data_IF_517717796418
#
_entry.id   IF_517717796418
#
_cell.length_a   1.000
_cell.length_b   1.000
_cell.length_c   1.000
_cell.angle_alpha   90.00
_cell.angle_beta   90.00
_cell.angle_gamma   90.00
#
_symmetry.space_group_name_H-M   'P 1'
#
loop_
_entity.id
_entity.type
_entity.pdbx_description
1 polymer ?
#
# COMPACT_ATOMS: atom_id res chain seq x y z
N UNK A 1 -42.67 11.32 19.29
CA UNK A 1 -42.36 9.66 19.52
C UNK A 1 -41.25 8.85 19.16
N UNK A 2 -40.91 8.17 19.97
CA UNK A 2 -39.49 7.14 19.94
C UNK A 2 -40.35 6.02 19.50
N UNK A 3 -39.36 5.49 17.97
CA UNK A 3 -39.44 4.55 17.39
C UNK A 3 -38.40 3.58 17.94
N UNK A 4 -38.85 2.12 18.32
CA UNK A 4 -38.06 1.22 18.41
C UNK A 4 -37.87 0.68 17.35
N UNK A 5 -36.47 0.02 16.70
CA UNK A 5 -36.50 -0.99 15.78
C UNK A 5 -35.64 -2.27 16.55
N UNK A 6 -36.33 -3.33 16.83
CA UNK A 6 -36.50 -5.00 17.08
C UNK A 6 -36.05 -5.76 16.16
N UNK A 7 -36.12 -5.40 15.12
CA UNK A 7 -35.71 -6.19 13.76
C UNK A 7 -34.25 -6.45 13.91
N UNK A 8 -34.11 -8.16 13.93
CA UNK A 8 -32.89 -8.49 14.03
C UNK A 8 -31.97 -8.16 12.65
N UNK A 9 -32.52 -7.58 11.59
CA UNK A 9 -31.63 -7.59 10.30
C UNK A 9 -31.18 -5.84 10.35
N UNK A 10 -31.48 -5.22 11.42
CA UNK A 10 -31.24 -3.58 11.31
C UNK A 10 -30.55 -3.24 13.04
N UNK A 11 -28.81 -3.31 12.18
CA UNK A 11 -27.81 -3.32 13.29
C UNK A 11 -27.94 -2.28 14.61
N UNK A 12 -29.33 -1.38 14.75
CA UNK A 12 -29.43 -0.64 15.74
C UNK A 12 -30.41 -0.79 17.19
N UNK A 13 -29.48 -1.56 17.99
CA UNK A 13 -29.96 -1.67 18.90
C UNK A 13 -30.28 -0.12 20.31
N UNK A 14 -31.08 1.09 19.77
CA UNK A 14 -31.24 2.07 20.02
C UNK A 14 -32.24 3.26 19.66
N UNK A 15 -32.37 4.51 20.61
CA UNK A 15 -33.63 5.29 20.05
C UNK A 15 -33.11 5.94 19.06
N UNK A 16 -34.01 6.22 18.42
CA UNK A 16 -33.45 7.21 17.23
C UNK A 16 -34.76 8.68 17.12
N UNK A 17 -34.30 9.54 16.88
CA UNK A 17 -35.10 10.85 16.76
C UNK A 17 -34.50 11.97 15.72
N UNK A 18 -35.53 11.96 14.28
CA UNK A 18 -35.66 12.91 13.69
C UNK A 18 -35.81 14.30 13.69
N UNK A 19 -34.45 14.85 13.28
CA UNK A 19 -35.07 16.70 13.49
C UNK A 19 -34.64 16.96 12.07
N UNK A 20 -36.28 16.87 11.22
CA UNK A 20 -36.02 17.58 9.99
C UNK A 20 -35.74 18.88 9.40
N UNK A 21 -36.11 19.39 8.56
CA UNK A 21 -36.10 20.72 8.45
C UNK A 21 -37.08 21.87 9.36
N UNK A 22 -36.62 22.43 10.03
CA UNK A 22 -37.14 23.48 10.74
C UNK A 22 -38.40 24.40 10.12
N UNK A 23 -39.44 24.39 10.70
CA UNK A 23 -40.80 25.01 9.86
C UNK A 23 -41.01 25.98 11.06
N UNK A 24 -40.01 25.77 12.01
CA UNK A 24 -40.67 26.82 13.33
C UNK A 24 -39.63 27.47 14.33
N UNK A 25 -38.54 27.76 13.81
CA UNK A 25 -36.93 28.23 14.06
C UNK A 25 -36.46 28.18 15.14
N UNK A 26 -36.73 26.49 15.43
CA UNK A 26 -35.88 25.82 16.51
C UNK A 26 -36.80 25.72 17.49
N UNK A 27 -38.16 26.43 17.95
CA UNK A 27 -38.91 26.32 19.00
C UNK A 27 -39.57 24.70 19.09
N UNK A 28 -39.66 24.18 18.48
CA UNK A 28 -40.34 22.60 18.53
C UNK A 28 -39.29 21.71 18.76
N UNK A 29 -37.98 21.81 18.14
CA UNK A 29 -36.85 21.11 18.28
C UNK A 29 -36.36 21.09 19.46
N UNK A 30 -36.38 22.60 19.93
CA UNK A 30 -36.28 22.72 21.49
C UNK A 30 -36.80 21.75 22.03
N UNK A 31 -38.21 22.07 22.04
CA UNK A 31 -39.26 21.51 22.87
C UNK A 31 -39.18 20.17 23.13
N UNK A 32 -38.65 19.14 21.65
CA UNK A 32 -38.23 17.65 22.07
C UNK A 32 -37.26 17.42 22.65
N UNK A 33 -36.01 18.33 22.44
CA UNK A 33 -34.80 17.87 23.10
C UNK A 33 -35.56 18.65 24.75
N UNK A 34 -36.23 19.17 25.32
CA UNK A 34 -36.62 19.53 26.75
C UNK A 34 -37.38 17.92 26.91
N UNK A 35 -38.11 17.32 26.29
CA UNK A 35 -38.86 16.36 26.64
C UNK A 35 -37.83 15.16 26.51
N UNK A 36 -37.01 15.08 25.73
CA UNK A 36 -35.65 13.52 25.64
C UNK A 36 -35.14 14.20 26.97
N UNK A 37 -34.81 15.16 27.71
CA UNK A 37 -33.78 15.77 29.22
C UNK A 37 -35.37 15.22 29.73
N UNK A 38 -36.39 15.61 30.11
CA UNK A 38 -36.98 15.16 31.40
C UNK A 38 -37.19 13.63 31.16
N UNK A 39 -37.40 13.09 30.35
CA UNK A 39 -37.86 11.17 30.00
C UNK A 39 -36.33 11.06 30.41
N UNK A 40 -34.90 11.56 30.94
CA UNK A 40 -34.09 10.72 30.96
C UNK A 40 -33.64 9.91 29.34
N UNK A 41 -33.56 10.55 28.74
CA UNK A 41 -32.99 9.93 26.97
C UNK A 41 -31.58 8.91 27.27
N UNK A 42 -30.80 9.98 27.58
CA UNK A 42 -29.13 9.63 28.15
C UNK A 42 -29.65 8.99 29.47
N UNK A 43 -28.95 7.76 29.72
CA UNK A 43 -29.01 7.76 31.07
C UNK A 43 -27.45 6.66 31.17
N UNK A 44 -27.29 6.12 32.31
CA UNK A 44 -26.55 5.39 32.76
C UNK A 44 -25.74 3.99 32.03
N UNK A 45 -26.76 3.42 30.81
CA UNK A 45 -26.44 2.49 30.18
C UNK A 45 -26.39 2.96 28.70
N UNK A 46 -26.83 4.04 28.67
CA UNK A 46 -26.19 4.82 27.21
C UNK A 46 -25.00 4.28 27.22
N UNK A 47 -24.30 3.66 26.06
CA UNK A 47 -22.65 3.47 25.37
C UNK A 47 -22.32 4.80 24.50
N UNK A 48 -23.54 5.16 23.53
CA UNK A 48 -23.26 6.16 22.40
C UNK A 48 -24.19 7.10 22.28
N UNK A 49 -23.61 7.90 21.85
CA UNK A 49 -24.67 9.02 21.27
C UNK A 49 -24.35 9.63 20.02
N UNK A 50 -24.63 9.49 19.09
CA UNK A 50 -24.21 9.96 17.55
C UNK A 50 -25.34 10.45 16.86
N UNK A 51 -25.30 12.06 16.64
CA UNK A 51 -25.81 13.14 16.12
C UNK A 51 -24.83 13.02 14.78
N UNK A 52 -26.05 13.13 13.93
CA UNK A 52 -25.69 12.67 12.60
C UNK A 52 -26.40 13.84 11.59
N UNK A 53 -25.77 15.21 11.16
CA UNK A 53 -26.32 16.45 10.21
C UNK A 53 -25.71 16.35 8.71
N UNK A 54 -26.93 16.25 8.01
CA UNK A 54 -26.58 16.05 6.44
C UNK A 54 -26.75 17.30 5.85
N UNK A 55 -25.80 17.73 5.34
CA UNK A 55 -25.72 19.18 5.24
C UNK A 55 -25.30 19.54 3.36
N UNK A 56 -25.94 20.47 2.75
CA UNK A 56 -25.42 20.38 1.04
C UNK A 56 -25.21 21.69 0.86
N UNK A 57 -24.27 21.98 -0.33
CA UNK A 57 -23.36 22.62 -0.40
C UNK A 57 -24.00 23.30 -1.90
N UNK A 58 -24.79 24.52 -2.20
CA UNK A 58 -25.25 24.24 -3.59
C UNK A 58 -24.10 24.95 -4.43
N UNK A 59 -23.39 25.63 -4.27
CA UNK A 59 -22.23 26.42 -4.84
C UNK A 59 -21.27 25.32 -5.50
N UNK A 60 -20.55 24.37 -4.17
CA UNK A 60 -19.85 23.18 -4.80
C UNK A 60 -20.50 22.04 -5.18
N UNK A 61 -21.94 22.08 -5.52
CA UNK A 61 -22.34 20.55 -5.33
C UNK A 61 -21.71 18.99 -4.55
N UNK A 62 -21.34 19.29 -3.91
CA UNK A 62 -20.64 18.64 -2.59
C UNK A 62 -22.02 18.31 -1.18
N UNK A 63 -22.33 17.19 -1.30
CA UNK A 63 -22.88 16.70 0.66
C UNK A 63 -21.85 16.38 1.17
N UNK A 64 -22.16 16.73 2.30
CA UNK A 64 -21.14 16.75 3.47
C UNK A 64 -22.09 16.19 4.50
N UNK A 65 -21.79 14.92 5.69
CA UNK A 65 -22.57 14.84 6.69
C UNK A 65 -21.17 15.10 7.82
N UNK A 66 -21.53 15.59 8.89
CA UNK A 66 -20.70 15.89 9.97
C UNK A 66 -21.97 14.85 10.70
N UNK A 67 -21.16 13.99 11.33
CA UNK A 67 -21.35 12.89 12.55
C UNK A 67 -20.60 13.24 13.69
N UNK A 68 -21.17 13.60 14.72
CA UNK A 68 -20.61 13.52 16.52
C UNK A 68 -20.76 12.47 16.96
N UNK A 69 -19.79 11.57 17.59
CA UNK A 69 -20.34 10.55 18.21
C UNK A 69 -19.97 10.85 19.80
N UNK A 70 -20.48 11.02 21.14
CA UNK A 70 -20.43 10.47 22.12
C UNK A 70 -20.12 9.12 22.56
N UNK A 71 -18.97 8.68 22.87
CA UNK A 71 -18.90 7.07 23.91
C UNK A 71 -18.71 7.80 25.17
N UNK A 72 -19.54 6.87 26.05
CA UNK A 72 -19.55 6.78 27.30
C UNK A 72 -18.63 5.22 27.65
N UNK A 73 -18.09 5.78 28.76
CA UNK A 73 -17.37 4.50 29.17
C UNK A 73 -18.16 4.19 30.73
N UNK A 74 -17.96 2.72 30.91
CA UNK A 74 -18.72 1.75 31.97
C UNK A 74 -17.86 3.22 33.42
N UNK A 75 -16.48 3.37 33.35
CA UNK A 75 -15.93 4.33 34.52
C UNK A 75 -17.06 5.55 34.34
N UNK A 76 -17.67 5.89 33.85
CA UNK A 76 -18.18 7.21 33.73
C UNK A 76 -17.23 8.17 32.44
N UNK A 77 -16.29 8.14 31.83
CA UNK A 77 -15.57 8.79 31.23
C UNK A 77 -16.87 8.96 29.80
N UNK A 78 -16.42 10.45 29.46
CA UNK A 78 -17.07 11.17 28.21
C UNK A 78 -15.70 11.41 26.76
N UNK A 79 -16.06 10.88 25.87
CA UNK A 79 -14.68 10.98 24.94
C UNK A 79 -15.89 11.55 23.54
N UNK A 80 -15.69 12.68 23.48
CA UNK A 80 -16.26 13.23 22.16
C UNK A 80 -15.24 12.86 20.74
N UNK A 81 -16.12 12.41 19.79
CA UNK A 81 -15.32 12.20 18.52
C UNK A 81 -16.20 12.75 17.48
N UNK A 82 -15.60 13.53 16.14
CA UNK A 82 -15.95 14.15 15.12
C UNK A 82 -15.71 13.48 14.08
N UNK A 83 -16.44 13.14 13.03
CA UNK A 83 -16.27 12.41 11.47
C UNK A 83 -17.03 13.29 10.59
N UNK A 84 -16.11 14.15 9.48
CA UNK A 84 -16.85 14.84 8.48
C UNK A 84 -16.72 14.60 7.44
N UNK A 85 -17.69 13.35 6.63
CA UNK A 85 -17.97 12.63 5.55
C UNK A 85 -18.24 13.61 4.69
N UNK A 86 -17.70 13.40 3.11
CA UNK A 86 -17.80 14.70 2.19
C UNK A 86 -17.89 13.43 1.17
N UNK A 87 -19.26 13.63 -0.10
CA UNK A 87 -19.65 13.22 -1.24
C UNK A 87 -20.31 13.98 -2.28
N UNK A 88 -19.71 13.88 -3.35
CA UNK A 88 -20.26 14.21 -4.73
C UNK A 88 -21.12 13.22 -4.87
N UNK A 89 -22.40 13.62 -5.11
CA UNK A 89 -23.41 13.30 -5.25
C UNK A 89 -23.74 12.84 -6.84
N UNK A 90 -23.08 13.73 -7.93
CA UNK A 90 -23.66 13.89 -9.21
C UNK A 90 -22.27 13.99 -9.90
N UNK A 91 -21.12 13.14 -9.91
CA UNK A 91 -19.71 13.22 -10.64
C UNK A 91 -20.09 12.93 -12.23
N UNK A 92 -21.86 12.90 -12.73
CA UNK A 92 -21.97 12.66 -14.00
C UNK A 92 -22.98 13.56 -14.81
N UNK A 93 -22.89 14.65 -13.87
CA UNK A 93 -23.81 15.66 -14.50
C UNK A 93 -22.87 16.76 -15.73
N UNK A 94 -23.20 16.77 -16.47
CA UNK A 94 -22.41 17.57 -17.91
C UNK A 94 -22.47 18.95 -17.91
N UNK A 95 -23.85 19.30 -17.08
CA UNK A 95 -23.72 20.91 -16.85
C UNK A 95 -22.43 21.23 -16.57
N UNK A 96 -21.85 20.81 -15.83
CA UNK A 96 -20.41 21.12 -15.04
C UNK A 96 -18.93 20.42 -15.81
N UNK A 97 -18.91 21.47 -16.37
CA UNK A 97 -17.41 21.65 -17.75
C UNK A 97 -16.37 20.49 -16.75
N UNK A 98 -16.00 20.69 -15.42
CA UNK A 98 -15.41 19.86 -14.68
C UNK A 98 -15.60 18.24 -14.90
N UNK A 99 -16.47 18.08 -14.88
CA UNK A 99 -17.25 16.87 -14.73
C UNK A 99 -17.12 16.02 -16.49
N UNK A 100 -17.32 16.84 -17.45
CA UNK A 100 -17.01 16.40 -18.78
C UNK A 100 -15.69 15.90 -18.86
N UNK A 101 -14.12 16.96 -17.92
CA UNK A 101 -12.91 16.60 -18.14
C UNK A 101 -13.17 15.46 -17.44
N UNK A 102 -13.41 15.00 -16.17
CA UNK A 102 -13.27 13.94 -15.34
C UNK A 102 -14.06 12.85 -16.30
N UNK A 103 -15.12 12.81 -16.58
CA UNK A 103 -15.26 11.50 -18.04
C UNK A 103 -14.62 11.27 -18.95
N UNK A 104 -13.99 12.40 -19.38
CA UNK A 104 -13.09 12.14 -20.38
C UNK A 104 -11.66 11.47 -20.04
N UNK A 105 -11.31 11.90 -18.96
CA UNK A 105 -10.17 10.86 -18.47
C UNK A 105 -9.93 9.11 -18.06
N UNK A 106 -11.64 9.28 -17.55
CA UNK A 106 -12.08 7.87 -16.71
C UNK A 106 -11.70 6.94 -18.42
N UNK A 107 -12.88 7.56 -19.13
CA UNK A 107 -12.82 6.44 -20.60
C UNK A 107 -11.33 6.40 -20.75
N UNK A 108 -10.64 7.43 -21.14
CA UNK A 108 -8.55 6.92 -21.33
C UNK A 108 -8.58 5.71 -20.00
N UNK A 109 -8.74 5.94 -18.60
CA UNK A 109 -7.99 5.53 -17.75
C UNK A 109 -8.84 3.91 -18.04
N UNK A 110 -10.01 3.34 -18.20
CA UNK A 110 -10.91 2.32 -18.47
C UNK A 110 -9.61 1.94 -19.43
N UNK A 111 -9.67 2.57 -20.84
CA UNK A 111 -9.18 2.04 -21.77
C UNK A 111 -7.59 1.90 -21.75
N UNK A 112 -7.01 1.90 -21.20
CA UNK A 112 -5.72 2.20 -20.42
C UNK A 112 -5.52 0.60 -19.53
N UNK A 113 -6.32 0.57 -18.58
CA UNK A 113 -6.60 -1.16 -17.79
C UNK A 113 -6.89 -2.03 -18.80
N UNK A 114 -7.85 -1.97 -19.80
CA UNK A 114 -8.37 -2.55 -20.56
C UNK A 114 -6.91 -3.28 -21.48
N UNK A 115 -6.14 -2.13 -22.35
CA UNK A 115 -5.21 -2.63 -23.17
C UNK A 115 -4.20 -3.30 -22.13
N UNK A 116 -3.85 -2.99 -21.09
CA UNK A 116 -2.94 -3.59 -19.96
C UNK A 116 -3.08 -5.46 -19.72
N UNK A 117 -4.55 -5.53 -19.33
CA UNK A 117 -5.06 -6.66 -18.71
C UNK A 117 -4.90 -7.41 -20.52
N UNK A 118 -5.37 -7.27 -21.98
CA UNK A 118 -4.83 -7.86 -22.92
C UNK A 118 -3.99 -8.12 -23.48
N UNK A 119 -2.45 -7.08 -22.85
CA UNK A 119 -1.19 -7.54 -23.32
C UNK A 119 -0.60 -8.59 -22.56
N UNK A 120 -1.01 -8.31 -21.29
CA UNK A 120 -0.62 -9.30 -19.89
C UNK A 120 -1.57 -10.52 -21.05
N UNK A 121 -2.78 -11.25 -21.12
CA UNK A 121 -2.90 -12.32 -21.60
C UNK A 121 -2.56 -12.46 -22.30
N UNK A 122 -2.27 -11.65 -23.63
CA UNK A 122 -1.76 -12.06 -24.70
C UNK A 122 0.20 -12.71 -24.42
N UNK A 123 0.63 -12.11 -23.34
CA UNK A 123 2.00 -12.59 -23.27
C UNK A 123 2.13 -14.04 -22.24
N UNK A 124 0.92 -14.17 -21.50
CA UNK A 124 0.81 -15.51 -21.10
C UNK A 124 0.43 -16.77 -22.10
N UNK A 125 -0.57 -16.52 -22.92
CA UNK A 125 -1.25 -17.30 -23.79
C UNK A 125 -0.58 -17.82 -25.16
N UNK A 126 0.16 -16.23 -25.38
CA UNK A 126 0.82 -16.81 -26.65
C UNK A 126 2.14 -16.97 -26.94
N UNK A 127 2.87 -15.87 -26.29
CA UNK A 127 4.25 -15.66 -26.22
C UNK A 127 4.62 -16.99 -25.18
N UNK A 128 4.21 -17.43 -24.25
CA UNK A 128 3.95 -18.05 -22.97
C UNK A 128 3.83 -19.26 -23.58
N UNK A 129 2.96 -19.94 -24.63
CA UNK A 129 1.97 -21.09 -24.83
C UNK A 129 1.39 -21.42 -23.44
N UNK A 130 0.81 -20.84 -22.56
CA UNK A 130 -0.05 -21.24 -21.67
C UNK A 130 0.91 -21.51 -20.38
N UNK A 131 1.74 -21.47 -20.35
CA UNK A 131 2.80 -22.21 -19.39
C UNK A 131 3.38 -21.27 -18.31
N UNK A 132 3.05 -21.19 -17.03
CA UNK A 132 2.99 -19.65 -15.79
C UNK A 132 4.46 -19.71 -15.76
N UNK A 133 5.41 -20.92 -15.52
CA UNK A 133 6.55 -21.32 -15.19
C UNK A 133 7.75 -20.28 -16.42
N UNK A 134 7.32 -20.46 -18.09
CA UNK A 134 8.09 -19.79 -18.40
C UNK A 134 8.13 -18.16 -18.63
N UNK A 135 6.75 -17.64 -18.01
CA UNK A 135 6.41 -16.71 -18.32
C UNK A 135 7.23 -15.92 -16.58
N UNK A 136 6.83 -16.39 -15.90
CA UNK A 136 7.74 -15.86 -14.69
C UNK A 136 8.93 -16.29 -14.46
N UNK A 137 10.14 -17.37 -15.17
CA UNK A 137 11.24 -17.03 -15.84
C UNK A 137 11.85 -15.66 -16.59
N UNK A 138 11.00 -15.70 -17.60
CA UNK A 138 11.49 -14.50 -18.63
C UNK A 138 11.26 -13.29 -17.93
N UNK A 139 10.01 -12.61 -17.08
CA UNK A 139 10.12 -11.34 -16.54
C UNK A 139 10.17 -11.20 -15.60
N UNK A 140 10.81 -12.21 -14.26
CA UNK A 140 10.89 -12.14 -13.39
C UNK A 140 9.69 -12.62 -12.08
N UNK A 141 9.74 -13.39 -11.37
CA UNK A 141 8.66 -12.69 -10.38
C UNK A 141 8.32 -11.62 -9.90
N UNK A 142 8.96 -11.09 -9.63
CA UNK A 142 8.42 -9.26 -8.54
C UNK A 142 7.98 -8.66 -9.57
N UNK A 143 8.17 -8.90 -11.38
CA UNK A 143 7.74 -7.80 -12.04
C UNK A 143 6.02 -8.57 -12.52
N UNK A 144 5.74 -9.57 -12.73
CA UNK A 144 4.71 -10.16 -12.84
C UNK A 144 3.56 -9.80 -11.52
N UNK A 145 3.69 -10.33 -10.21
CA UNK A 145 3.55 -9.89 -9.36
C UNK A 145 2.88 -8.82 -9.68
N UNK A 146 3.56 -7.20 -9.96
CA UNK A 146 3.13 -6.07 -10.04
C UNK A 146 2.49 -5.32 -11.16
N UNK A 147 2.63 -6.32 -12.06
CA UNK A 147 1.85 -5.69 -13.32
C UNK A 147 0.47 -6.34 -12.64
N UNK A 148 0.47 -7.66 -12.53
CA UNK A 148 -0.83 -8.37 -12.16
C UNK A 148 -1.68 -7.62 -11.21
N UNK A 149 -0.49 -7.00 -10.23
CA UNK A 149 -1.41 -6.71 -8.72
C UNK A 149 -1.97 -4.83 -9.41
N UNK A 150 -1.45 -4.33 -10.05
CA UNK A 150 -2.07 -3.00 -11.32
C UNK A 150 -3.19 -3.57 -11.92
N UNK A 151 -3.31 -4.43 -12.26
CA UNK A 151 -4.78 -4.85 -13.52
C UNK A 151 -5.74 -5.19 -12.70
N UNK A 152 -5.48 -5.77 -11.18
CA UNK A 152 -6.26 -6.53 -10.19
C UNK A 152 -7.21 -5.13 -9.98
N UNK A 153 -6.07 -4.33 -8.99
CA UNK A 153 -6.14 -3.05 -8.54
C UNK A 153 -6.98 -2.14 -9.24
N UNK A 154 -6.74 -1.81 -10.64
CA UNK A 154 -7.43 -0.94 -11.64
C UNK A 154 -8.56 -1.08 -11.40
N UNK A 155 -8.73 -2.77 -12.17
CA UNK A 155 -9.94 -3.31 -12.32
C UNK A 155 -11.28 -2.97 -11.63
N UNK A 156 -11.09 -3.27 -9.85
CA UNK A 156 -11.32 -3.40 -8.74
C UNK A 156 -11.66 -1.95 -8.93
N UNK A 157 -11.31 -0.82 -8.69
CA UNK A 157 -11.27 0.94 -9.06
C UNK A 157 -12.52 0.59 -9.74
N UNK A 158 -12.64 0.27 -11.18
CA UNK A 158 -13.70 0.67 -12.01
C UNK A 158 -15.24 -0.33 -11.35
N UNK A 159 -14.66 -1.62 -11.11
CA UNK A 159 -16.18 -2.27 -10.35
C UNK A 159 -16.76 -1.81 -9.60
N UNK A 160 -16.16 -1.15 -8.41
CA UNK A 160 -16.23 0.03 -7.55
C UNK A 160 -17.05 0.74 -7.60
N UNK A 161 -16.31 1.64 -8.51
CA UNK A 161 -17.28 2.74 -9.35
C UNK A 161 -18.07 2.53 -9.34
N UNK A 162 -18.39 1.79 -10.42
CA UNK A 162 -19.42 1.22 -11.44
C UNK A 162 -20.98 0.57 -9.86
N UNK A 163 -20.43 0.25 -9.28
CA UNK A 163 -21.26 -0.38 -8.36
C UNK A 163 -21.88 0.70 -7.75
N UNK A 164 -20.70 1.64 -6.84
CA UNK A 164 -21.33 2.61 -6.38
C UNK A 164 -22.14 3.87 -6.89
N UNK A 165 -21.79 4.11 -7.73
CA UNK A 165 -22.91 4.54 -9.12
C UNK A 165 -24.66 4.09 -8.64
N UNK A 166 -24.35 2.63 -8.71
CA UNK A 166 -25.76 1.74 -9.35
C UNK A 166 -26.49 2.00 -7.98
N UNK A 167 -25.61 1.70 -6.92
CA UNK A 167 -26.00 1.80 -5.41
C UNK A 167 -27.99 2.55 -5.34
N UNK A 168 -28.69 1.37 -4.45
CA UNK A 168 -30.09 2.58 -4.38
C UNK A 168 -30.15 3.39 -3.44
N UNK A 169 -29.51 3.95 -2.59
CA UNK A 169 -29.10 4.58 -2.10
C UNK A 169 -29.23 6.03 -2.41
N UNK A 170 -28.09 6.12 -3.35
CA UNK A 170 -27.77 7.45 -4.68
C UNK A 170 -28.79 7.41 -5.17
N UNK A 171 -29.75 6.47 -6.03
CA UNK A 171 -30.49 6.58 -6.69
C UNK A 171 -31.84 7.44 -6.02
N UNK A 172 -32.33 7.03 -4.50
CA UNK A 172 -32.86 7.10 -3.79
C UNK A 172 -32.43 8.92 -3.48
N UNK A 173 -31.61 9.40 -2.99
CA UNK A 173 -31.51 10.79 -2.89
C UNK A 173 -31.07 11.66 -4.05
N UNK A 174 -31.25 10.95 -5.25
CA UNK A 174 -31.32 12.10 -6.50
C UNK A 174 -32.27 12.03 -6.85
N UNK A 175 -33.34 11.55 -6.31
CA UNK A 175 -34.69 11.89 -6.35
C UNK A 175 -35.68 12.47 -5.26
N UNK A 176 -34.52 12.92 -4.61
CA UNK A 176 -35.30 13.64 -3.21
C UNK A 176 -35.95 14.95 -3.59
N UNK A 177 -37.14 15.24 -3.79
CA UNK A 177 -37.24 16.70 -4.08
C UNK A 177 -37.91 17.45 -2.91
N UNK A 178 -38.36 16.94 -1.71
CA UNK A 178 -38.66 17.21 -0.73
C UNK A 178 -37.80 16.77 0.83
N UNK A 179 -37.43 17.73 1.28
CA UNK A 179 -36.74 17.18 3.04
C UNK A 179 -37.61 16.73 3.74
N UNK A 180 -39.12 15.77 3.70
CA UNK A 180 -39.87 15.88 4.43
C UNK A 180 -39.37 14.09 5.21
N UNK A 181 -38.44 13.34 4.42
CA UNK A 181 -37.82 12.42 4.60
C UNK A 181 -36.09 12.48 4.67
N UNK A 182 -36.14 11.80 5.61
CA UNK A 182 -34.41 11.40 5.95
C UNK A 182 -33.65 10.24 5.09
N UNK A 183 -33.06 10.40 3.77
CA UNK A 183 -32.67 9.06 3.71
C UNK A 183 -31.14 9.08 4.49
N UNK A 184 -30.78 8.04 4.83
CA UNK A 184 -29.49 7.98 5.62
C UNK A 184 -28.03 7.95 4.17
N UNK A 185 -27.34 8.56 4.34
CA UNK A 185 -26.27 8.57 3.08
C UNK A 185 -25.24 7.96 3.49
N UNK A 186 -24.74 7.43 4.68
CA UNK A 186 -24.01 7.24 5.23
C UNK A 186 -22.89 5.41 4.56
N UNK A 187 -23.83 4.79 4.23
CA UNK A 187 -23.90 3.71 3.46
C UNK A 187 -22.95 3.96 2.45
N UNK A 188 -23.77 5.14 1.63
CA UNK A 188 -22.93 5.57 0.39
C UNK A 188 -21.55 6.36 0.38
N UNK A 189 -21.01 6.87 1.79
CA UNK A 189 -20.20 8.11 1.58
C UNK A 189 -18.84 6.44 2.43
N UNK A 190 -19.62 5.48 3.09
CA UNK A 190 -18.70 4.67 3.25
C UNK A 190 -18.02 3.65 1.81
N UNK A 191 -18.79 3.47 1.17
CA UNK A 191 -18.32 3.29 -1.02
C UNK A 191 -17.58 4.19 -1.42
N UNK A 192 -17.51 5.55 -1.34
CA UNK A 192 -16.76 6.52 -1.65
C UNK A 192 -15.63 6.38 -1.04
N UNK A 193 -15.37 6.46 0.38
CA UNK A 193 -14.38 6.34 1.94
C UNK A 193 -13.38 4.87 0.84
N UNK A 194 -13.75 3.60 0.80
CA UNK A 194 -13.45 2.92 0.71
C UNK A 194 -13.01 3.23 -1.10
N UNK A 195 -13.56 3.58 -1.94
CA UNK A 195 -13.27 4.09 -3.33
C UNK A 195 -11.94 4.61 -2.81
N UNK A 196 -11.86 5.65 -1.96
CA UNK A 196 -10.60 6.90 -1.84
C UNK A 196 -9.51 6.22 -1.25
N UNK A 197 -9.71 4.73 -0.69
CA UNK A 197 -8.84 3.61 0.09
C UNK A 197 -7.95 2.89 -1.39
N UNK A 198 -8.92 2.43 -2.22
CA UNK A 198 -8.27 2.10 -3.29
C UNK A 198 -7.67 2.79 -4.27
N UNK A 199 -8.06 3.54 -4.63
CA UNK A 199 -7.18 4.81 -5.37
C UNK A 199 -6.01 5.30 -4.49
N UNK A 200 -5.92 5.74 -3.29
CA UNK A 200 -4.53 5.69 -2.47
C UNK A 200 -3.95 4.55 -2.73
N UNK A 201 -4.29 3.18 -2.32
CA UNK A 201 -3.53 2.18 -2.80
C UNK A 201 -2.62 1.92 -4.21
N UNK A 202 -3.56 2.29 -5.29
CA UNK A 202 -3.22 2.31 -6.79
C UNK A 202 -1.92 3.37 -6.67
N UNK A 203 -2.18 4.60 -6.07
CA UNK A 203 -0.88 5.43 -6.38
C UNK A 203 0.07 4.91 -5.68
N UNK A 204 -0.05 4.40 -4.42
CA UNK A 204 1.14 4.06 -4.14
C UNK A 204 1.91 2.90 -4.39
N UNK A 205 1.27 1.79 -5.47
CA UNK A 205 1.66 0.56 -5.87
C UNK A 205 2.18 1.39 -7.35
N UNK A 206 1.58 2.27 -7.81
CA UNK A 206 2.30 2.76 -8.99
C UNK A 206 3.49 3.35 -8.95
N UNK A 207 3.62 4.31 -7.40
CA UNK A 207 4.85 5.00 -7.23
C UNK A 207 5.67 3.84 -6.71
N UNK A 208 5.53 2.46 -6.38
CA UNK A 208 6.37 1.23 -6.05
C UNK A 208 7.24 1.02 -7.73
N UNK A 209 6.08 1.05 -8.62
CA UNK A 209 6.61 0.22 -9.83
C UNK A 209 7.37 1.14 -10.59
N UNK A 210 7.02 2.54 -10.48
CA UNK A 210 8.06 3.86 -10.97
C UNK A 210 8.91 3.64 -10.41
N UNK A 211 9.51 3.01 -9.60
CA UNK A 211 11.19 2.75 -8.97
C UNK A 211 11.50 1.76 -10.01
N UNK A 212 11.30 1.12 -10.98
CA UNK A 212 11.99 -0.09 -12.06
C UNK A 212 12.73 0.86 -12.82
N UNK A 213 11.71 1.82 -13.39
CA UNK A 213 12.29 2.62 -14.64
C UNK A 213 13.93 3.32 -13.77
N UNK A 214 13.81 3.71 -12.68
CA UNK A 214 14.99 4.10 -12.00
C UNK A 214 16.51 3.47 -12.84
N UNK A 215 16.31 2.36 -13.59
CA UNK A 215 16.89 1.36 -13.39
C UNK A 215 17.58 1.18 -14.95
N UNK A 216 17.15 2.53 -15.48
CA UNK A 216 17.64 3.08 -16.74
C UNK A 216 18.71 3.98 -16.64
N UNK A 217 19.43 4.24 -15.54
CA UNK A 217 20.68 4.74 -15.42
C UNK A 217 21.60 3.73 -14.83
N UNK A 218 22.58 3.35 -15.34
CA UNK A 218 23.92 2.54 -14.82
C UNK A 218 23.84 2.66 -12.97
N UNK A 219 23.96 4.02 -12.73
CA UNK A 219 23.88 4.58 -11.03
C UNK A 219 22.71 3.63 -10.46
N UNK A 220 21.27 4.12 -11.21
CA UNK A 220 20.27 2.87 -10.72
C UNK A 220 20.34 1.92 -10.35
N UNK A 221 20.50 1.35 -11.42
CA UNK A 221 20.65 -0.20 -11.78
C UNK A 221 21.42 -0.71 -10.66
N UNK A 222 22.58 -0.42 -10.54
CA UNK A 222 23.30 -0.86 -9.34
C UNK A 222 22.95 -0.06 -8.17
N UNK A 223 21.98 0.77 -7.55
CA UNK A 223 21.51 0.80 -6.31
C UNK A 223 20.30 -0.31 -6.32
N UNK A 224 19.40 -0.77 -7.24
CA UNK A 224 18.46 -1.69 -7.35
C UNK A 224 18.92 -2.83 -7.24
N UNK A 225 19.71 -3.26 -8.00
CA UNK A 225 20.66 -4.98 -8.10
C UNK A 225 20.83 -4.74 -5.92
N UNK A 226 21.67 -3.81 -5.70
CA UNK A 226 22.10 -3.61 -4.02
C UNK A 226 20.57 -3.70 -3.19
N UNK A 227 19.25 -3.13 -3.35
CA UNK A 227 18.41 -3.48 -2.98
C UNK A 227 17.98 -4.86 -2.95
N UNK A 228 17.61 -5.11 -4.02
CA UNK A 228 17.51 -6.93 -4.23
C UNK A 228 17.78 -7.82 -3.75
N UNK A 229 19.34 -7.42 -4.35
CA UNK A 229 20.20 -8.39 -3.63
C UNK A 229 20.51 -9.06 -2.08
N UNK A 230 20.06 -7.73 -1.46
CA UNK A 230 19.93 -7.92 0.56
C UNK A 230 18.42 -8.15 0.51
N UNK A 231 17.60 -8.41 -0.29
CA UNK A 231 16.45 -8.70 0.45
C UNK A 231 16.32 -10.04 1.14
N UNK A 232 17.09 -10.92 0.87
CA UNK A 232 17.00 -12.32 1.29
C UNK A 232 17.85 -12.46 1.98
N UNK A 233 18.40 -11.50 2.77
CA UNK A 233 19.18 -11.52 4.02
C UNK A 233 18.39 -10.47 5.11
N UNK A 234 17.69 -9.62 4.64
CA UNK A 234 17.01 -8.48 5.28
C UNK A 234 15.61 -9.58 5.67
N UNK A 235 15.23 -9.91 4.45
CA UNK A 235 13.97 -10.95 5.00
C UNK A 235 14.02 -12.47 6.17
N UNK A 236 15.58 -12.69 6.14
CA UNK A 236 15.73 -13.33 7.24
C UNK A 236 15.74 -13.07 8.38
N UNK A 237 15.95 -11.94 9.05
CA UNK A 237 16.00 -10.97 9.85
C UNK A 237 15.18 -10.13 10.16
N UNK A 238 13.67 -10.33 9.25
CA UNK A 238 12.94 -9.67 10.06
C UNK A 238 12.08 -10.15 11.14
N UNK A 239 11.97 -11.97 11.18
CA UNK A 239 11.05 -12.63 12.02
C UNK A 239 11.44 -12.20 12.98
N UNK A 240 13.31 -12.29 13.82
CA UNK A 240 13.68 -11.89 15.11
C UNK A 240 13.09 -10.28 15.40
N UNK A 241 13.42 -9.60 14.27
CA UNK A 241 13.01 -8.19 14.34
C UNK A 241 11.92 -7.95 14.91
N UNK A 242 10.55 -8.21 14.64
CA UNK A 242 8.85 -8.37 14.93
C UNK A 242 8.76 -9.11 15.72
N UNK A 243 10.02 -10.30 16.88
CA UNK A 243 9.82 -10.82 17.82
C UNK A 243 10.05 -9.65 18.78
N UNK A 244 11.46 -9.17 18.81
CA UNK A 244 11.63 -8.09 19.53
C UNK A 244 10.64 -7.10 19.66
N UNK A 245 9.96 -6.35 18.46
CA UNK A 245 9.11 -5.28 18.14
C UNK A 245 7.92 -5.77 19.53
N UNK A 246 7.43 -7.10 19.10
CA UNK A 246 6.60 -7.64 19.87
C UNK A 246 6.86 -7.43 21.29
N UNK A 247 7.94 -8.13 21.72
CA UNK A 247 8.31 -8.70 22.97
C UNK A 247 8.18 -7.34 23.84
N UNK A 248 9.09 -5.97 23.52
CA UNK A 248 8.84 -4.87 23.44
C UNK A 248 8.03 -3.68 23.95
N UNK A 249 6.89 -4.50 22.88
CA UNK A 249 5.20 -4.18 22.94
C UNK A 249 4.46 -4.25 23.77
N UNK A 250 4.42 -5.44 24.00
CA UNK A 250 3.97 -6.11 25.35
C UNK A 250 4.15 -5.81 26.50
N UNK A 251 5.61 -5.77 26.72
CA UNK A 251 6.32 -5.44 28.16
C UNK A 251 5.67 -3.88 27.93
N UNK A 252 5.59 -3.02 27.55
CA UNK A 252 5.62 -1.69 27.13
C UNK A 252 3.96 -1.63 27.51
N UNK A 253 3.27 -1.88 26.82
CA UNK A 253 1.83 -1.89 27.51
C UNK A 253 1.33 -2.36 28.48
N UNK A 254 2.29 -3.45 28.98
CA UNK A 254 1.87 -3.87 30.89
C UNK A 254 2.36 -2.94 31.62
N UNK A 255 3.34 -2.40 31.47
CA UNK A 255 4.04 -1.29 31.82
C UNK A 255 3.16 0.09 32.79
N UNK A 256 3.15 0.37 31.20
CA UNK A 256 1.88 1.60 30.78
C UNK A 256 0.69 2.06 30.43
N UNK A 257 -0.47 0.79 29.74
CA UNK A 257 -1.09 0.63 29.17
C UNK A 257 -2.62 1.36 29.87
N UNK A 258 -2.00 1.13 31.45
CA UNK A 258 -3.14 2.09 32.33
C UNK A 258 -3.13 3.59 32.73
N UNK A 259 -1.92 4.25 32.87
CA UNK A 259 -1.17 5.33 33.19
C UNK A 259 -1.21 6.63 31.69
N UNK A 260 -0.81 5.89 30.24
CA UNK A 260 -0.86 6.54 29.22
C UNK A 260 -1.66 6.30 28.29
N UNK A 261 -2.60 7.45 27.61
CA UNK A 261 -3.35 6.69 26.51
C UNK A 261 -2.84 5.88 24.74
N UNK A 262 -1.37 6.41 25.17
CA UNK A 262 -0.64 5.88 24.03
C UNK A 262 -0.19 4.64 24.07
N UNK A 263 -0.05 3.84 25.37
CA UNK A 263 0.14 2.60 25.79
C UNK A 263 -1.00 1.46 25.82
N UNK A 264 -1.97 2.56 26.10
CA UNK A 264 -3.63 1.80 26.37
C UNK A 264 -3.46 0.41 25.41
N UNK A 265 -3.12 0.60 23.96
CA UNK A 265 -3.78 -0.50 23.34
C UNK A 265 -2.75 -1.24 22.90
N UNK A 266 -2.85 -2.58 22.55
CA UNK A 266 -1.18 -3.63 21.86
C UNK A 266 -0.67 -2.62 20.50
N UNK A 267 -1.90 -2.66 19.49
CA UNK A 267 -1.56 -1.61 18.23
C UNK A 267 -0.73 0.03 18.47
N UNK A 268 -1.72 0.32 19.40
CA UNK A 268 -0.51 1.52 19.87
C UNK A 268 0.58 1.97 20.70
N UNK A 269 0.84 0.86 21.59
CA UNK A 269 2.06 0.38 21.70
C UNK A 269 3.20 -0.46 21.14
N UNK A 270 2.31 -1.01 19.98
CA UNK A 270 3.65 -1.22 18.53
C UNK A 270 4.29 -0.12 18.15
N UNK A 271 3.12 0.64 17.76
CA UNK A 271 3.50 2.13 17.27
C UNK A 271 4.89 2.71 18.05
N UNK A 272 4.56 2.87 19.07
CA UNK A 272 5.36 3.61 20.14
C UNK A 272 6.59 2.91 20.21
N UNK A 273 6.65 1.44 20.38
CA UNK A 273 8.11 0.58 19.84
C UNK A 273 8.52 1.00 18.73
N UNK A 274 7.74 1.17 17.50
CA UNK A 274 8.38 1.29 15.94
C UNK A 274 9.39 2.84 16.23
N UNK A 275 8.77 3.58 16.56
CA UNK A 275 9.10 5.51 16.80
C UNK A 275 10.10 5.39 17.94
N UNK A 276 10.32 4.52 18.67
CA UNK A 276 11.64 4.43 19.39
C UNK A 276 12.97 3.42 18.69
N UNK A 277 12.42 2.73 17.58
CA UNK A 277 13.45 2.54 16.36
C UNK A 277 13.88 3.23 15.70
N UNK A 278 13.69 4.82 15.56
CA UNK A 278 14.45 6.01 14.79
C UNK A 278 14.44 7.19 16.13
N UNK A 279 14.73 7.04 17.06
CA UNK A 279 14.53 7.51 18.71
C UNK A 279 14.09 8.99 18.46
N UNK A 280 12.75 8.74 17.81
CA UNK A 280 11.64 9.80 17.87
C UNK A 280 10.66 9.81 18.77
N UNK A 281 10.41 8.90 19.83
CA UNK A 281 9.57 8.52 20.73
C UNK A 281 10.23 9.62 22.30
N UNK A 282 9.16 10.70 22.49
CA UNK A 282 9.99 11.60 23.67
C UNK A 282 9.58 11.09 25.16
N UNK A 283 10.49 10.24 26.19
CA UNK A 283 9.97 9.35 27.41
C UNK A 283 9.78 10.34 28.40
N UNK A 284 9.78 11.64 28.97
CA UNK A 284 9.65 12.83 29.20
C UNK A 284 9.01 12.30 30.24
N UNK A 285 7.40 12.16 29.84
CA UNK A 285 6.46 11.33 31.04
C UNK A 285 6.53 10.63 31.45
N UNK A 286 7.07 9.01 30.66
CA UNK A 286 6.78 7.94 30.81
C UNK A 286 8.37 8.13 32.55
N UNK A 287 9.36 8.78 32.08
CA UNK A 287 10.53 9.07 33.28
C UNK A 287 9.59 9.86 34.67
N UNK A 288 9.16 10.63 34.22
CA UNK A 288 8.66 11.37 35.91
C UNK A 288 7.54 10.47 36.19
N UNK A 289 6.88 9.44 35.83
CA UNK A 289 5.76 8.89 36.71
C UNK A 289 6.22 7.42 36.66
N UNK A 290 7.47 6.76 36.10
CA UNK A 290 7.59 5.53 35.93
C UNK A 290 8.84 4.75 37.34
N UNK A 291 9.37 5.47 37.72
CA UNK A 291 10.71 5.23 38.64
C UNK A 291 11.18 4.53 38.24
N UNK A 292 12.16 3.27 38.36
CA UNK A 292 13.20 2.76 38.05
C UNK A 292 13.11 1.61 36.83
N UNK A 293 11.76 0.83 36.94
CA UNK A 293 11.63 0.27 35.95
C UNK A 293 11.28 0.70 34.21
N UNK A 294 11.04 1.92 34.58
CA UNK A 294 10.67 2.44 33.29
C UNK A 294 11.81 3.09 32.47
N UNK A 295 13.39 3.50 33.56
CA UNK A 295 14.54 3.90 33.52
C UNK A 295 14.93 2.71 32.68
N UNK A 296 14.63 1.25 33.45
CA UNK A 296 15.09 0.47 32.66
C UNK A 296 14.55 0.19 31.08
N UNK A 297 13.26 -0.04 31.03
CA UNK A 297 12.83 -0.23 30.27
C UNK A 297 12.91 0.50 28.85
N UNK A 298 13.54 2.03 29.02
CA UNK A 298 13.41 3.00 28.24
C UNK A 298 15.24 2.75 27.69
N UNK A 299 15.97 2.73 28.58
CA UNK A 299 17.49 2.39 28.10
C UNK A 299 17.71 0.95 27.38
N UNK A 300 17.12 0.17 28.03
CA UNK A 300 17.58 -1.30 27.30
C UNK A 300 16.43 -1.30 25.99
N UNK A 301 15.67 -0.55 25.35
CA UNK A 301 14.74 -0.27 24.55
C UNK A 301 15.59 0.45 23.85
N UNK A 302 16.09 1.76 23.87
CA UNK A 302 17.30 2.60 23.41
C UNK A 302 18.80 1.19 22.64
N UNK A 303 18.94 0.59 23.96
CA UNK A 303 20.36 0.03 23.21
C UNK A 303 20.06 -0.83 22.42
N UNK A 304 18.38 -1.65 22.44
CA UNK A 304 17.89 -2.89 21.45
C UNK A 304 17.53 -2.22 19.88
N UNK A 305 16.65 -1.11 20.35
CA UNK A 305 16.03 -0.71 18.87
C UNK A 305 16.92 0.43 18.08
N UNK A 306 17.69 1.43 18.85
CA UNK A 306 18.77 2.72 18.33
C UNK A 306 20.05 1.93 17.88
N UNK A 307 20.86 1.32 19.01
CA UNK A 307 22.05 0.83 18.67
C UNK A 307 22.25 -0.89 17.73
N UNK A 308 21.45 -1.54 18.12
CA UNK A 308 21.41 -2.91 18.20
C UNK A 308 20.66 -3.11 16.71
N UNK A 309 19.51 -2.84 16.58
CA UNK A 309 18.66 -3.14 15.42
C UNK A 309 18.98 -2.95 14.11
N UNK A 310 19.26 -0.86 14.20
CA UNK A 310 19.63 -0.40 13.55
C UNK A 310 20.87 -0.47 12.96
N UNK A 311 21.81 -1.04 13.70
CA UNK A 311 23.32 -1.41 13.29
C UNK A 311 23.38 -3.00 12.05
N UNK A 312 22.27 -3.79 13.01
CA UNK A 312 22.51 -5.04 12.22
C UNK A 312 21.58 -4.76 10.73
N UNK A 313 21.10 -3.97 10.54
CA UNK A 313 19.85 -3.63 9.47
C UNK A 313 20.72 -3.58 8.64
N UNK A 314 21.94 -2.36 8.96
CA UNK A 314 22.97 -1.04 8.27
C UNK A 314 23.90 -2.52 7.76
N UNK A 315 24.02 -3.14 8.94
CA UNK A 315 25.42 -4.27 8.71
C UNK A 315 24.88 -5.07 7.10
N UNK A 316 23.49 -5.88 7.12
CA UNK A 316 23.30 -6.55 6.32
C UNK A 316 23.21 -6.13 4.61
N UNK A 317 22.64 -4.52 4.79
CA UNK A 317 23.06 -3.73 3.41
C UNK A 317 24.43 -3.47 3.40
N UNK A 318 25.21 -2.99 3.76
CA UNK A 318 26.33 -3.00 3.43
C UNK A 318 27.46 -4.15 3.51
N UNK A 319 27.52 -4.81 4.07
CA UNK A 319 28.01 -6.63 3.58
C UNK A 319 27.45 -7.03 2.42
N UNK A 320 25.80 -6.86 1.91
CA UNK A 320 25.11 -7.24 0.16
C UNK A 320 26.13 -6.33 -0.51
N UNK A 321 26.11 -4.86 -0.04
CA UNK A 321 26.55 -3.83 -1.20
C UNK A 321 28.10 -4.37 -1.55
N UNK A 322 29.17 -4.23 -0.22
CA UNK A 322 30.30 -4.65 -0.35
C UNK A 322 30.23 -6.29 -1.73
N UNK A 323 29.54 -7.39 -1.26
CA UNK A 323 29.72 -8.44 -2.08
C UNK A 323 29.61 -8.41 -3.33
N UNK A 324 28.38 -7.18 -3.92
CA UNK A 324 28.17 -7.05 -5.20
C UNK A 324 29.36 -6.21 -5.86
N UNK A 325 29.98 -5.07 -4.95
CA UNK A 325 31.42 -4.44 -5.36
C UNK A 325 32.71 -5.45 -5.82
N UNK A 326 32.79 -6.33 -5.02
CA UNK A 326 33.38 -7.23 -5.23
C UNK A 326 33.68 -7.99 -6.57
N UNK A 327 31.89 -8.89 -7.04
CA UNK A 327 31.84 -8.88 -7.68
C UNK A 327 31.99 -8.78 -8.85
N UNK A 328 31.40 -7.27 -8.90
CA UNK A 328 31.90 -6.09 -10.16
C UNK A 328 32.58 -5.86 -10.38
N UNK A 329 33.91 -6.36 -9.46
CA UNK A 329 35.36 -5.58 -9.52
C UNK A 329 36.16 -7.05 -10.24
N UNK A 330 36.07 -8.14 -9.77
CA UNK A 330 36.26 -9.84 -10.13
C UNK A 330 35.80 -9.40 -11.48
N UNK A 331 34.14 -9.00 -12.04
CA UNK A 331 33.87 -9.10 -13.70
C UNK A 331 34.55 -7.75 -14.41
N UNK A 332 35.08 -6.77 -13.61
CA UNK A 332 35.63 -5.95 -14.93
C UNK A 332 37.28 -6.01 -14.62
N UNK A 333 38.13 -7.00 -13.62
CA UNK A 333 39.56 -7.54 -14.37
C UNK A 333 39.19 -8.59 -15.18
N UNK A 334 38.43 -9.57 -15.17
CA UNK A 334 38.47 -10.90 -16.24
C UNK A 334 38.08 -10.18 -17.68
N UNK A 335 37.20 -9.09 -17.80
CA UNK A 335 36.64 -8.48 -18.89
C UNK A 335 38.05 -7.97 -19.50
N UNK A 336 38.98 -7.27 -18.61
CA UNK A 336 40.19 -6.95 -18.96
C UNK A 336 41.07 -7.88 -19.56
N UNK A 337 41.33 -8.87 -18.72
CA UNK A 337 41.93 -9.95 -19.06
C UNK A 337 41.50 -10.88 -20.48
N UNK A 338 40.29 -10.75 -20.93
CA UNK A 338 39.63 -11.34 -21.83
C UNK A 338 39.67 -10.33 -23.08
N UNK A 339 39.76 -9.17 -23.02
CA UNK A 339 39.80 -8.18 -23.81
C UNK A 339 41.66 -7.68 -24.48
N UNK A 340 42.32 -8.21 -23.52
CA UNK A 340 44.05 -8.76 -24.05
C UNK A 340 43.87 -9.81 -24.79
N UNK A 341 43.69 -10.50 -24.73
CA UNK A 341 43.59 -12.41 -25.65
C UNK A 341 43.14 -12.09 -26.54
N UNK A 342 42.07 -10.65 -27.02
CA UNK A 342 41.08 -10.71 -28.13
C UNK A 342 41.62 -10.10 -29.45
N UNK A 343 41.60 -10.36 -30.40
CA UNK A 343 41.97 -9.53 -31.71
C UNK A 343 41.23 -8.23 -31.95
N UNK A 344 41.84 -7.11 -32.49
CA UNK A 344 41.35 -5.62 -32.44
C UNK A 344 39.75 -5.79 -33.24
N UNK A 345 39.17 -6.64 -34.20
CA UNK A 345 38.28 -6.79 -34.67
C UNK A 345 37.48 -7.68 -33.35
N UNK A 346 37.70 -8.26 -32.65
CA UNK A 346 36.76 -9.34 -31.78
C UNK A 346 36.79 -7.66 -30.19
N UNK A 347 37.48 -7.13 -30.07
CA UNK A 347 37.56 -6.24 -29.35
C UNK A 347 36.51 -4.78 -29.98
N UNK A 348 36.41 -4.77 -31.18
CA UNK A 348 35.62 -3.62 -31.46
C UNK A 348 34.30 -4.38 -31.62
N UNK A 349 33.92 -5.87 -31.54
CA UNK A 349 32.65 -6.40 -31.59
C UNK A 349 31.85 -5.95 -30.42
N UNK A 350 32.85 -6.68 -29.54
CA UNK A 350 32.50 -6.68 -27.81
C UNK A 350 32.00 -5.62 -27.52
N UNK A 351 33.07 -4.74 -28.04
CA UNK A 351 32.82 -3.03 -27.38
C UNK A 351 31.14 -2.73 -28.17
N UNK A 352 30.70 -2.89 -28.74
CA UNK A 352 29.67 -2.47 -29.48
C UNK A 352 28.32 -3.59 -29.00
N UNK A 353 28.67 -4.39 -28.29
CA UNK A 353 27.50 -5.21 -27.78
C UNK A 353 27.03 -4.33 -26.76
N UNK A 354 26.04 -4.56 -26.13
CA UNK A 354 25.31 -4.38 -24.57
C UNK A 354 26.00 -5.16 -23.44
N UNK A 355 26.52 -4.44 -22.28
CA UNK A 355 27.36 -4.60 -21.37
C UNK A 355 26.72 -6.39 -20.81
N UNK A 356 25.38 -6.53 -20.65
CA UNK A 356 24.83 -7.44 -20.22
C UNK A 356 25.31 -8.40 -21.14
N UNK A 357 25.18 -8.44 -22.42
CA UNK A 357 25.27 -9.51 -23.71
C UNK A 357 26.67 -9.67 -23.19
N UNK A 358 27.68 -9.25 -23.01
CA UNK A 358 29.23 -9.17 -22.93
C UNK A 358 29.66 -10.62 -21.62
N UNK A 359 28.69 -10.03 -20.42
CA UNK A 359 28.80 -10.45 -19.29
C UNK A 359 28.09 -12.10 -19.76
N UNK A 360 27.40 -12.52 -20.03
CA UNK A 360 26.45 -13.81 -20.64
C UNK A 360 27.35 -14.80 -21.43
N UNK A 361 27.58 -14.15 -22.41
CA UNK A 361 29.21 -14.60 -23.06
C UNK A 361 30.05 -15.24 -22.15
N UNK A 362 30.65 -14.13 -21.41
CA UNK A 362 31.66 -14.44 -20.84
C UNK A 362 31.63 -15.43 -19.31
N UNK A 363 30.50 -15.74 -18.96
CA UNK A 363 29.52 -16.38 -18.01
C UNK A 363 29.58 -18.04 -18.79
N UNK A 364 29.39 -17.87 -19.77
CA UNK A 364 29.21 -19.14 -20.98
C UNK A 364 29.95 -20.01 -20.89
N UNK A 365 31.36 -18.72 -21.33
CA UNK A 365 32.75 -19.16 -21.48
C UNK A 365 33.61 -19.83 -20.55
N UNK A 366 33.44 -19.11 -19.36
CA UNK A 366 33.48 -19.79 -18.03
C UNK A 366 33.10 -21.01 -17.54
N UNK A 367 31.70 -21.82 -17.90
CA UNK A 367 31.41 -22.66 -17.79
C UNK A 367 31.96 -23.66 -18.65
N UNK A 368 32.54 -23.76 -19.71
CA UNK A 368 32.93 -24.32 -21.02
C UNK A 368 34.52 -24.43 -20.69
N UNK A 369 35.27 -23.76 -19.56
CA UNK A 369 36.79 -23.53 -19.57
C UNK A 369 37.80 -24.95 -18.98
N UNK A 370 36.96 -25.94 -19.26
CA UNK A 370 37.28 -27.08 -18.68
C UNK A 370 37.18 -28.37 -19.92
N UNK A 371 36.52 -27.85 -21.09
CA UNK A 371 36.18 -28.16 -21.79
C UNK A 371 37.09 -28.70 -23.64
N UNK A 372 37.65 -29.77 -23.66
CA UNK A 372 38.78 -30.23 -24.41
C UNK A 372 38.37 -29.76 -25.90
N UNK A 373 37.20 -29.83 -25.99
CA UNK A 373 36.68 -29.88 -27.29
C UNK A 373 34.90 -29.07 -27.14
N UNK A 374 34.67 -27.77 -27.45
CA UNK A 374 33.57 -26.78 -27.64
C UNK A 374 32.74 -27.33 -28.91
N UNK A 375 31.73 -28.08 -28.26
CA UNK A 375 30.81 -28.48 -29.84
C UNK A 375 29.61 -27.33 -29.60
N UNK A 376 29.03 -26.91 -31.07
CA UNK A 376 27.95 -26.19 -31.10
C UNK A 376 26.78 -26.19 -29.91
N UNK A 377 26.25 -27.51 -29.57
CA UNK A 377 25.85 -28.15 -28.73
C UNK A 377 25.93 -27.88 -27.36
N UNK A 378 27.13 -27.81 -27.35
CA UNK A 378 27.82 -27.45 -25.90
C UNK A 378 28.04 -26.53 -25.57
N UNK A 379 27.71 -25.35 -26.59
CA UNK A 379 27.92 -24.05 -26.27
C UNK A 379 26.33 -23.62 -26.39
N UNK A 380 25.57 -24.00 -26.84
CA UNK A 380 23.97 -23.98 -26.59
C UNK A 380 23.50 -24.28 -25.56
N UNK A 381 23.94 -25.52 -25.18
CA UNK A 381 23.27 -25.67 -23.95
C UNK A 381 23.73 -24.79 -22.45
N UNK A 382 24.50 -24.60 -22.64
CA UNK A 382 25.40 -23.66 -21.43
C UNK A 382 25.18 -22.24 -21.19
N UNK A 383 24.47 -21.54 -22.99
CA UNK A 383 24.15 -20.20 -23.09
C UNK A 383 22.52 -20.50 -22.35
N UNK A 384 21.89 -21.33 -22.81
CA UNK A 384 20.08 -22.07 -22.25
C UNK A 384 20.38 -22.43 -20.69
N UNK A 385 21.29 -22.81 -19.98
CA UNK A 385 21.39 -22.90 -18.76
C UNK A 385 21.94 -21.66 -18.33
N UNK A 386 22.23 -20.58 -19.12
CA UNK A 386 22.42 -18.65 -18.16
C UNK A 386 20.91 -18.36 -18.47
N UNK A 387 20.71 -18.24 -17.44
CA UNK A 387 19.27 -17.68 -17.08
C UNK A 387 18.97 -16.01 -17.23
N UNK A 388 19.70 -15.99 -18.61
CA UNK A 388 20.04 -14.51 -18.75
C UNK A 388 18.87 -14.25 -19.82
N UNK A 389 17.73 -13.58 -19.74
CA UNK A 389 16.62 -13.18 -20.84
C UNK A 389 16.53 -12.34 -21.56
N UNK A 390 17.86 -11.46 -21.92
CA UNK A 390 17.57 -10.70 -22.58
C UNK A 390 18.27 -10.34 -23.74
N UNK A 391 18.40 -11.65 -24.76
CA UNK A 391 19.35 -11.48 -25.87
C UNK A 391 18.26 -11.97 -26.97
N UNK A 392 18.50 -10.79 -27.59
CA UNK A 392 17.55 -10.88 -29.25
C UNK A 392 17.86 -12.22 -29.59
N UNK A 393 16.57 -12.76 -30.35
CA UNK A 393 17.16 -13.68 -31.52
C UNK A 393 17.91 -13.37 -32.16
N UNK A 394 18.18 -12.46 -33.22
CA UNK A 394 19.52 -11.78 -33.97
C UNK A 394 20.67 -12.23 -33.96
N UNK A 395 20.89 -12.22 -32.57
CA UNK A 395 22.39 -12.72 -31.73
C UNK A 395 23.13 -13.88 -31.70
N UNK A 396 22.21 -14.81 -31.86
CA UNK A 396 22.44 -16.29 -31.57
C UNK A 396 22.69 -16.75 -33.37
N UNK A 397 21.77 -16.02 -34.35
CA UNK A 397 21.94 -16.43 -35.85
C UNK A 397 23.21 -15.96 -36.54
N UNK A 398 24.42 -15.14 -35.43
CA UNK A 398 25.71 -14.51 -36.04
C UNK A 398 26.79 -14.55 -35.35
N UNK A 399 26.45 -15.23 -33.92
CA UNK A 399 27.98 -15.92 -33.31
C UNK A 399 27.98 -17.45 -33.43
N UNK A 400 26.70 -18.05 -34.01
CA UNK A 400 26.80 -19.31 -34.60
C UNK A 400 26.98 -19.59 -36.26
N UNK A 401 27.29 -18.89 -37.09
CA UNK A 401 27.56 -18.32 -38.58
C UNK A 401 28.69 -18.94 -38.67
#
# INVERSE_FOLDING_TARGET
MFSYSTDNDSDISGFQTFFLRSNTNGANELAIANLMQQYGWIDRQTKEVVIIMALYNPSLRILSIVQLTVNFNLAGGVIPDSDVLVLNLEPYDFYVKKNIVRVILEVIFVGHVVYFALLELWDVCVLSGGNYRIYIARYGLMNNIGDWANIFVNSAIIIWRYCSQKTSTRQKLLKLESFDEYINPLPLMIWDRILLGLNLFNILLLTARALKYFQVTKGGRRLMRSVYGAMPEVMSFIPIYISVIVGYSFAGHMLYGLNFTEWATFPRAVFRVFELNFGLYDPGPIYDQGGIFSAIFIYTGNIVFCILMLNVFMAIVMSTWERLSEQEADRAEERDQFSRELGFTDVLFLMAMKEDHVDALVDVALQLEGDKLITRNSFCKAWDELDDDEVPEWTISRVLG
#
